data_IF_855758857426
#
_entry.id   IF_855758857426
#
_cell.length_a   1.000
_cell.length_b   1.000
_cell.length_c   1.000
_cell.angle_alpha   90.00
_cell.angle_beta   90.00
_cell.angle_gamma   90.00
#
_symmetry.space_group_name_H-M   'P 1'
#
loop_
_entity.id
_entity.type
_entity.pdbx_description
1 polymer ?
#
# COMPACT_ATOMS: atom_id res chain seq x y z
N UNK A 1 17.11 -36.05 -18.40
CA UNK A 1 17.51 -34.79 -18.03
C UNK A 1 16.85 -34.14 -17.30
N UNK A 2 17.04 -33.70 -15.79
CA UNK A 2 16.26 -33.02 -15.17
C UNK A 2 15.11 -32.00 -15.58
N UNK A 3 14.54 -31.47 -14.60
CA UNK A 3 13.25 -30.60 -15.29
C UNK A 3 13.07 -29.64 -14.72
N UNK A 4 13.34 -28.50 -14.91
CA UNK A 4 12.77 -27.27 -13.72
C UNK A 4 12.02 -26.95 -14.06
N UNK A 5 11.32 -26.10 -13.34
CA UNK A 5 9.74 -25.52 -13.73
C UNK A 5 10.11 -23.69 -13.48
N UNK A 6 9.80 -22.94 -14.56
CA UNK A 6 10.19 -21.56 -14.29
C UNK A 6 8.73 -21.01 -14.33
N UNK A 7 9.02 -19.91 -13.19
CA UNK A 7 7.77 -19.13 -12.94
C UNK A 7 7.59 -18.12 -12.88
N UNK A 8 6.84 -16.95 -13.62
CA UNK A 8 6.09 -15.63 -13.88
C UNK A 8 4.89 -15.20 -13.12
N UNK A 9 5.19 -14.15 -12.85
CA UNK A 9 3.72 -13.62 -12.18
C UNK A 9 2.94 -12.48 -13.85
N UNK A 10 1.98 -12.24 -14.00
CA UNK A 10 1.45 -11.26 -14.73
C UNK A 10 0.15 -10.63 -14.45
N UNK A 11 0.43 -9.68 -14.19
CA UNK A 11 -0.26 -8.72 -13.59
C UNK A 11 -1.23 -7.91 -14.50
N UNK A 12 -2.30 -8.20 -14.36
CA UNK A 12 -3.22 -6.65 -15.26
C UNK A 12 -3.72 -5.74 -14.34
N UNK A 13 -4.11 -4.83 -14.11
CA UNK A 13 -4.79 -3.74 -13.92
C UNK A 13 -5.82 -3.09 -14.89
N UNK A 14 -6.91 -3.10 -14.37
CA UNK A 14 -7.90 -2.91 -14.96
C UNK A 14 -8.40 -1.27 -15.11
N UNK A 15 -8.87 -0.40 -15.91
CA UNK A 15 -9.11 0.97 -15.95
C UNK A 15 -10.77 0.84 -15.21
N UNK A 16 -11.06 1.42 -13.90
CA UNK A 16 -12.23 1.59 -14.07
C UNK A 16 -12.77 3.11 -14.02
N UNK A 17 -14.03 3.15 -14.53
CA UNK A 17 -14.93 4.08 -14.80
C UNK A 17 -15.46 4.95 -14.01
N UNK A 18 -15.71 6.12 -13.80
CA UNK A 18 -16.29 6.72 -12.69
C UNK A 18 -17.12 7.85 -13.11
N UNK A 19 -18.50 7.64 -12.96
CA UNK A 19 -19.31 9.01 -13.76
C UNK A 19 -20.02 9.33 -12.76
N UNK A 20 -19.86 10.80 -12.06
CA UNK A 20 -20.68 11.03 -11.28
C UNK A 20 -22.18 11.95 -12.13
N UNK A 21 -22.97 11.87 -11.61
CA UNK A 21 -24.44 12.45 -12.71
C UNK A 21 -24.82 13.05 -11.32
N UNK A 22 -24.98 14.80 -11.09
CA UNK A 22 -25.18 15.40 -10.48
C UNK A 22 -26.75 15.25 -10.25
N UNK A 23 -27.58 15.69 -9.17
CA UNK A 23 -28.84 15.60 -9.27
C UNK A 23 -29.46 16.87 -9.51
N UNK A 24 -30.12 17.38 -10.82
CA UNK A 24 -30.62 18.62 -10.85
C UNK A 24 -32.07 19.32 -10.14
N UNK A 25 -32.39 18.50 -9.24
CA UNK A 25 -33.75 19.15 -8.95
C UNK A 25 -34.20 19.38 -7.50
N UNK A 26 -32.74 19.25 -6.36
CA UNK A 26 -33.03 19.66 -4.96
C UNK A 26 -32.32 20.67 -4.34
N UNK A 27 -32.46 21.14 -3.34
CA UNK A 27 -32.05 22.24 -2.45
C UNK A 27 -30.27 21.41 -1.55
N UNK A 28 -30.00 20.10 -2.27
CA UNK A 28 -28.26 19.81 -1.52
C UNK A 28 -27.58 19.41 -2.68
N UNK A 29 -26.70 20.60 -3.06
CA UNK A 29 -25.86 20.83 -3.73
C UNK A 29 -24.65 19.49 -4.19
N UNK A 30 -24.36 18.84 -3.74
CA UNK A 30 -23.36 17.20 -3.56
C UNK A 30 -24.34 16.75 -2.59
N UNK A 31 -23.77 15.17 -3.42
CA UNK A 31 -23.12 14.30 -2.21
C UNK A 31 -23.97 13.08 -2.24
N UNK A 32 -25.58 13.55 -1.57
CA UNK A 32 -26.55 12.13 -0.76
C UNK A 32 -27.06 11.79 -2.29
N UNK A 33 -27.26 12.47 -3.27
CA UNK A 33 -28.28 12.12 -3.72
C UNK A 33 -27.48 12.05 -5.62
N UNK A 34 -26.38 12.16 -5.31
CA UNK A 34 -25.53 11.62 -6.74
C UNK A 34 -25.41 10.15 -7.16
N UNK A 35 -25.64 9.85 -8.51
CA UNK A 35 -25.42 8.77 -8.96
C UNK A 35 -24.28 8.53 -9.58
N UNK A 36 -23.30 7.64 -8.47
CA UNK A 36 -22.08 7.35 -7.93
C UNK A 36 -22.33 5.41 -9.34
N UNK A 37 -21.78 5.97 -10.32
CA UNK A 37 -21.79 4.41 -10.79
C UNK A 37 -20.45 4.12 -10.92
N UNK A 38 -19.53 3.11 -10.04
CA UNK A 38 -18.77 2.43 -10.67
C UNK A 38 -18.91 1.45 -11.62
N UNK A 39 -17.87 1.63 -12.46
CA UNK A 39 -18.29 0.06 -13.44
C UNK A 39 -17.11 -0.71 -14.04
N UNK A 40 -16.33 -1.50 -13.77
CA UNK A 40 -15.26 -2.47 -13.94
C UNK A 40 -15.49 -2.25 -15.57
N UNK A 41 -14.55 -1.81 -16.04
CA UNK A 41 -14.52 -1.76 -17.73
C UNK A 41 -13.95 -3.14 -18.75
N UNK A 42 -15.38 -3.32 -18.75
CA UNK A 42 -14.81 -4.83 -19.23
C UNK A 42 -14.00 -5.11 -20.30
N UNK A 43 -14.16 -4.33 -21.38
CA UNK A 43 -13.29 -4.21 -22.39
C UNK A 43 -11.80 -4.28 -22.27
N UNK A 44 -11.33 -3.65 -20.99
CA UNK A 44 -9.88 -3.64 -20.24
C UNK A 44 -10.03 -5.05 -19.90
N UNK A 45 -10.85 -6.01 -19.02
CA UNK A 45 -10.63 -6.85 -18.72
C UNK A 45 -10.75 -7.69 -19.76
N UNK A 46 -10.68 -8.00 -20.54
CA UNK A 46 -10.77 -8.28 -21.74
C UNK A 46 -9.40 -8.77 -22.61
N UNK A 47 -8.53 -7.41 -23.01
CA UNK A 47 -7.35 -7.32 -23.34
C UNK A 47 -6.72 -7.79 -22.37
N UNK A 48 -6.59 -7.63 -21.12
CA UNK A 48 -5.88 -8.61 -19.95
C UNK A 48 -6.00 -9.68 -20.48
N UNK A 49 -6.84 -10.06 -20.14
CA UNK A 49 -7.05 -12.36 -20.36
C UNK A 49 -6.76 -12.40 -21.95
N UNK A 50 -6.85 -11.03 -23.07
CA UNK A 50 -6.04 -11.95 -24.28
C UNK A 50 -4.52 -11.74 -24.10
N UNK A 51 -3.96 -10.05 -23.70
CA UNK A 51 -2.61 -10.21 -23.93
C UNK A 51 -1.92 -11.47 -22.66
N UNK A 52 -2.87 -11.81 -21.64
CA UNK A 52 -2.24 -13.25 -20.97
C UNK A 52 -2.03 -14.63 -21.96
N UNK A 53 -3.18 -15.11 -22.64
CA UNK A 53 -3.18 -15.73 -23.82
C UNK A 53 -2.64 -15.87 -24.42
N UNK A 54 -1.86 -14.76 -25.45
CA UNK A 54 -1.24 -14.80 -26.33
C UNK A 54 0.20 -14.63 -25.65
N UNK A 55 1.02 -13.97 -24.44
CA UNK A 55 2.10 -15.06 -23.88
C UNK A 55 2.56 -15.91 -23.23
N UNK A 56 0.65 -16.38 -22.95
CA UNK A 56 1.05 -17.93 -22.85
C UNK A 56 1.62 -18.71 -23.83
N UNK A 57 1.03 -18.38 -25.03
CA UNK A 57 0.98 -18.87 -26.30
C UNK A 57 2.90 -18.68 -26.73
N UNK A 58 3.01 -17.71 -27.09
CA UNK A 58 4.43 -16.86 -27.49
C UNK A 58 5.62 -17.92 -26.91
N UNK A 59 5.16 -18.12 -25.38
CA UNK A 59 6.34 -18.44 -24.42
C UNK A 59 6.35 -19.80 -24.00
N UNK A 60 5.22 -20.24 -24.13
CA UNK A 60 4.64 -22.20 -23.91
C UNK A 60 4.78 -22.17 -22.11
N UNK A 61 3.84 -20.89 -22.06
CA UNK A 61 3.59 -20.65 -20.68
C UNK A 61 2.41 -21.44 -20.01
N UNK A 62 2.05 -21.89 -19.18
CA UNK A 62 0.99 -22.73 -18.31
C UNK A 62 0.70 -21.86 -17.47
N UNK A 63 -0.52 -21.48 -17.36
CA UNK A 63 -1.47 -20.99 -16.17
C UNK A 63 -1.80 -22.13 -15.26
N UNK A 64 -1.23 -21.50 -14.47
CA UNK A 64 -1.44 -22.19 -12.68
C UNK A 64 -2.56 -21.97 -12.15
N UNK A 65 -2.77 -20.74 -11.86
CA UNK A 65 -3.59 -19.55 -10.86
C UNK A 65 -3.82 -18.42 -11.49
N UNK A 66 -5.32 -18.39 -11.11
CA UNK A 66 -5.51 -16.94 -11.78
C UNK A 66 -6.38 -15.90 -10.45
N UNK A 67 -5.64 -15.13 -10.10
CA UNK A 67 -5.67 -14.15 -8.61
C UNK A 67 -6.73 -13.39 -8.67
N UNK A 68 -8.18 -12.78 -8.66
CA UNK A 68 -8.18 -11.47 -8.97
C UNK A 68 -7.69 -10.33 -7.84
N UNK A 69 -7.44 -9.37 -8.13
CA UNK A 69 -6.90 -8.08 -7.72
C UNK A 69 -8.58 -6.90 -7.31
N UNK A 70 -8.61 -7.26 -5.63
CA UNK A 70 -9.59 -6.40 -4.98
C UNK A 70 -9.12 -5.21 -4.89
N UNK A 71 -9.78 -3.62 -5.14
CA UNK A 71 -9.37 -3.03 -4.21
C UNK A 71 -11.17 -1.77 -3.56
N UNK A 72 -10.66 -1.10 -2.63
CA UNK A 72 -11.87 -0.46 -1.91
C UNK A 72 -11.69 0.75 -2.84
N UNK A 73 -12.76 1.00 -2.78
CA UNK A 73 -13.09 2.99 -2.93
C UNK A 73 -13.84 3.21 -2.06
N UNK A 74 -13.44 4.42 -1.57
CA UNK A 74 -14.60 5.34 -0.49
C UNK A 74 -14.53 6.64 -1.12
N UNK A 75 -16.30 6.86 -0.76
CA UNK A 75 -16.57 8.25 -1.31
C UNK A 75 -16.72 9.27 0.24
N UNK A 76 -16.64 10.44 0.34
CA UNK A 76 -16.98 10.78 1.38
C UNK A 76 -17.42 12.88 0.86
N UNK A 77 -18.24 12.46 0.99
CA UNK A 77 -19.93 13.90 1.20
C UNK A 77 -19.42 14.84 2.09
N UNK A 78 -18.97 14.84 3.06
CA UNK A 78 -18.65 15.91 3.93
C UNK A 78 -17.29 16.92 3.32
N UNK A 79 -17.84 18.40 2.99
CA UNK A 79 -16.90 19.51 3.66
C UNK A 79 -17.78 20.03 4.97
N UNK A 80 -16.57 19.69 5.78
CA UNK A 80 -16.96 20.88 7.03
C UNK A 80 -16.38 22.19 6.38
N UNK A 81 -18.17 23.07 6.75
CA UNK A 81 -17.93 24.34 6.29
C UNK A 81 -17.51 25.22 7.90
N UNK A 82 -16.37 25.50 7.99
CA UNK A 82 -15.69 26.49 9.17
C UNK A 82 -16.37 27.52 8.66
N UNK A 83 -17.05 28.00 9.25
CA UNK A 83 -17.39 29.78 9.49
C UNK A 83 -16.81 30.38 10.25
N UNK A 84 -15.53 30.67 10.33
CA UNK A 84 -14.87 32.29 11.06
C UNK A 84 -15.26 33.57 10.51
N UNK A 85 -15.55 34.04 11.61
CA UNK A 85 -15.85 35.73 11.54
C UNK A 85 -14.58 35.90 12.54
N UNK A 86 -13.88 37.02 11.91
CA UNK A 86 -13.44 38.01 12.61
C UNK A 86 -13.66 39.29 13.30
N UNK A 87 -14.10 39.05 14.66
CA UNK A 87 -14.14 40.69 15.20
C UNK A 87 -13.47 41.89 14.83
N UNK A 88 -13.33 42.72 13.96
CA UNK A 88 -12.43 43.87 13.71
C UNK A 88 -11.98 44.94 14.95
N UNK A 89 -12.09 44.23 16.01
CA UNK A 89 -12.04 44.93 17.60
C UNK A 89 -11.26 43.98 18.37
N UNK A 90 -10.06 43.39 18.54
CA UNK A 90 -9.62 43.19 19.83
C UNK A 90 -10.30 41.51 20.50
N UNK A 91 -11.12 41.21 20.02
CA UNK A 91 -11.84 40.17 20.92
C UNK A 91 -11.63 38.73 19.93
N UNK A 92 -11.71 37.82 20.70
CA UNK A 92 -11.40 36.38 19.96
C UNK A 92 -12.26 36.56 19.22
N UNK A 93 -12.13 35.61 17.76
CA UNK A 93 -12.69 35.08 17.06
C UNK A 93 -13.62 33.64 17.84
N UNK A 94 -14.96 33.84 17.28
CA UNK A 94 -15.75 32.73 17.62
C UNK A 94 -16.46 32.15 16.08
N UNK A 95 -15.67 31.23 15.79
CA UNK A 95 -15.79 30.00 14.89
C UNK A 95 -17.10 29.12 15.60
N UNK A 96 -18.23 28.59 14.50
CA UNK A 96 -19.01 27.19 14.39
C UNK A 96 -18.51 26.68 13.60
N UNK A 97 -18.49 25.35 13.57
CA UNK A 97 -18.88 24.30 12.54
C UNK A 97 -19.22 23.36 12.83
N UNK A 98 -20.55 23.30 12.34
CA UNK A 98 -20.56 21.41 12.14
C UNK A 98 -20.67 20.72 11.09
N UNK A 99 -20.15 19.42 10.69
CA UNK A 99 -20.06 18.44 10.00
C UNK A 99 -20.57 17.24 10.19
N UNK A 100 -21.47 16.72 9.82
CA UNK A 100 -21.39 15.23 9.56
C UNK A 100 -21.54 14.38 8.57
N UNK A 101 -20.00 14.22 8.97
CA UNK A 101 -19.45 12.53 8.08
C UNK A 101 -20.28 11.80 7.22
N UNK A 102 -20.52 11.60 5.94
CA UNK A 102 -21.53 10.44 5.51
C UNK A 102 -20.35 10.31 4.88
N UNK A 103 -20.35 8.96 4.58
CA UNK A 103 -19.29 8.10 3.14
C UNK A 103 -20.07 6.63 2.93
N UNK A 104 -19.87 6.56 1.96
CA UNK A 104 -19.70 4.80 1.67
C UNK A 104 -18.60 4.68 0.75
N UNK A 105 -18.33 3.05 0.94
CA UNK A 105 -17.35 2.22 -0.12
C UNK A 105 -17.71 1.05 -0.55
N UNK A 106 -17.18 0.87 -1.80
CA UNK A 106 -17.24 -0.50 -2.35
C UNK A 106 -16.02 -1.04 -2.67
N UNK A 107 -16.22 -2.63 -2.60
CA UNK A 107 -14.95 -3.14 -3.24
C UNK A 107 -14.95 -3.42 -4.54
N UNK A 108 -13.83 -3.44 -5.63
CA UNK A 108 -14.07 -3.79 -7.08
C UNK A 108 -13.05 -4.38 -7.08
N UNK A 109 -12.91 -5.57 -8.36
CA UNK A 109 -12.18 -5.96 -8.44
C UNK A 109 -11.50 -5.02 -9.67
N UNK A 110 -10.15 -4.76 -9.22
CA UNK A 110 -9.24 -3.61 -9.69
C UNK A 110 -8.69 -4.94 -11.12
N UNK A 111 -8.74 -5.64 -11.67
CA UNK A 111 -7.89 -6.54 -12.15
C UNK A 111 -8.00 -7.96 -11.63
N UNK A 112 -6.56 -8.84 -12.33
CA UNK A 112 -6.16 -9.86 -11.76
C UNK A 112 -4.81 -9.97 -11.72
N UNK A 113 -4.20 -11.41 -11.04
CA UNK A 113 -3.14 -11.69 -11.01
C UNK A 113 -2.61 -13.41 -11.85
N UNK A 114 -2.09 -13.72 -12.81
CA UNK A 114 -1.73 -15.01 -13.08
C UNK A 114 -0.06 -15.23 -12.57
N UNK A 115 -0.71 -16.64 -12.07
CA UNK A 115 1.16 -17.41 -11.80
C UNK A 115 1.13 -18.36 -12.96
N UNK A 116 1.83 -18.11 -13.99
CA UNK A 116 2.23 -18.87 -14.98
C UNK A 116 3.69 -19.69 -14.61
N UNK A 117 3.75 -21.14 -15.56
CA UNK A 117 5.44 -21.69 -15.27
C UNK A 117 5.06 -22.27 -16.67
N UNK A 118 6.54 -22.36 -16.78
CA UNK A 118 7.34 -23.12 -18.08
C UNK A 118 7.84 -24.34 -17.68
N UNK A 119 7.82 -25.53 -18.16
CA UNK A 119 8.66 -26.31 -18.14
C UNK A 119 9.90 -26.19 -19.04
N UNK A 120 10.87 -26.17 -18.00
CA UNK A 120 12.41 -26.38 -18.66
C UNK A 120 12.89 -27.51 -18.57
N UNK A 121 13.64 -28.52 -19.76
CA UNK A 121 14.85 -29.25 -19.63
C UNK A 121 16.17 -29.30 -19.50
N UNK A 122 16.65 -29.12 -18.35
CA UNK A 122 18.23 -28.58 -18.54
C UNK A 122 18.85 -29.56 -18.14
N UNK A 123 20.41 -29.66 -18.59
CA UNK A 123 21.54 -30.61 -18.17
C UNK A 123 21.94 -30.60 -16.80
N UNK A 124 22.04 -31.97 -16.02
CA UNK A 124 22.50 -31.85 -15.01
C UNK A 124 23.03 -30.80 -14.27
N UNK A 125 24.27 -30.52 -14.53
CA UNK A 125 25.23 -29.59 -14.58
C UNK A 125 24.87 -28.06 -14.05
N UNK A 126 24.41 -27.65 -14.80
CA UNK A 126 23.40 -26.74 -15.24
C UNK A 126 22.34 -26.56 -14.12
N UNK A 127 21.17 -27.41 -13.54
CA UNK A 127 20.14 -27.62 -12.97
C UNK A 127 20.44 -27.25 -11.33
N UNK A 128 21.61 -27.68 -11.16
CA UNK A 128 22.34 -27.44 -9.69
C UNK A 128 22.43 -25.91 -9.15
N UNK A 129 22.90 -25.51 -10.48
CA UNK A 129 23.50 -23.80 -10.30
C UNK A 129 22.31 -22.83 -10.07
N UNK A 130 21.30 -23.22 -11.49
CA UNK A 130 19.79 -22.60 -11.60
C UNK A 130 19.02 -22.79 -9.95
N UNK A 131 18.72 -23.84 -9.79
CA UNK A 131 18.25 -24.16 -8.43
C UNK A 131 18.87 -23.62 -7.05
N UNK A 132 19.96 -23.13 -6.77
CA UNK A 132 20.95 -22.30 -5.98
C UNK A 132 20.50 -21.32 -6.33
N UNK A 133 20.68 -20.17 -7.55
CA UNK A 133 20.70 -19.06 -7.94
C UNK A 133 19.19 -18.88 -7.75
N UNK A 134 17.78 -19.78 -8.07
CA UNK A 134 16.59 -19.36 -7.97
C UNK A 134 16.43 -19.09 -6.00
N UNK A 135 16.90 -20.04 -5.30
CA UNK A 135 16.78 -19.78 -3.97
C UNK A 135 17.49 -18.48 -3.16
N UNK A 136 18.76 -18.20 -4.09
CA UNK A 136 19.53 -16.66 -3.75
C UNK A 136 18.64 -15.58 -3.66
N UNK A 137 17.93 -15.86 -5.15
CA UNK A 137 16.59 -14.91 -5.74
C UNK A 137 15.57 -14.37 -4.55
N UNK A 138 15.05 -15.68 -4.21
CA UNK A 138 14.17 -15.63 -3.57
C UNK A 138 14.21 -15.12 -1.95
N UNK A 139 15.38 -15.77 -1.31
CA UNK A 139 15.85 -14.68 0.40
C UNK A 139 16.24 -13.62 -0.27
N UNK A 140 16.76 -12.99 -1.04
CA UNK A 140 17.09 -11.99 -1.50
C UNK A 140 16.03 -10.88 -1.78
N UNK A 141 14.56 -11.58 -2.04
CA UNK A 141 13.23 -10.79 -1.99
C UNK A 141 12.59 -10.87 -1.03
N UNK A 142 12.56 -11.93 -0.19
CA UNK A 142 12.29 -11.86 1.37
C UNK A 142 12.81 -10.61 2.12
N UNK A 143 13.94 -10.56 2.09
CA UNK A 143 14.76 -9.51 3.02
C UNK A 143 14.11 -8.21 2.38
N UNK A 144 14.67 -8.12 1.26
CA UNK A 144 14.23 -6.65 0.37
C UNK A 144 12.58 -6.30 1.10
N UNK A 145 11.60 -7.31 1.00
CA UNK A 145 10.50 -7.24 1.65
C UNK A 145 10.64 -7.12 3.50
N UNK A 146 11.65 -7.36 3.85
CA UNK A 146 11.52 -6.80 5.42
C UNK A 146 11.79 -5.53 5.67
N UNK A 147 12.63 -5.22 4.90
CA UNK A 147 13.32 -3.56 4.70
C UNK A 147 11.84 -3.02 4.19
N UNK A 148 11.38 -2.97 3.05
CA UNK A 148 10.16 -2.18 2.90
C UNK A 148 9.53 -2.19 3.82
N UNK A 149 8.67 -2.90 4.48
CA UNK A 149 8.52 -3.19 5.95
C UNK A 149 8.23 -2.39 7.00
N UNK A 150 9.85 -2.69 7.28
CA UNK A 150 10.79 -1.74 8.09
C UNK A 150 10.82 -0.28 8.14
N UNK A 151 10.69 0.06 7.09
CA UNK A 151 10.64 1.40 6.42
C UNK A 151 9.59 1.84 6.69
N UNK A 152 8.60 1.38 5.94
CA UNK A 152 7.23 1.61 6.24
C UNK A 152 6.68 1.69 7.21
N UNK A 153 6.95 1.30 8.77
CA UNK A 153 6.86 1.36 10.21
C UNK A 153 7.70 2.95 10.70
N UNK A 154 8.41 2.86 10.38
CA UNK A 154 9.57 3.87 10.47
C UNK A 154 8.79 5.66 10.08
N UNK A 155 8.31 5.23 9.01
CA UNK A 155 7.40 6.81 8.42
C UNK A 155 6.20 6.54 9.00
N UNK A 156 5.26 5.67 9.77
CA UNK A 156 4.14 5.83 9.98
C UNK A 156 4.36 6.43 11.78
N UNK A 157 3.94 8.36 11.40
CA UNK A 157 4.32 9.64 12.63
C UNK A 157 2.68 8.94 13.48
N UNK A 158 3.43 8.77 14.74
CA UNK A 158 2.31 8.55 16.00
C UNK A 158 1.24 10.29 15.89
N UNK A 159 0.26 9.27 15.59
CA UNK A 159 -0.77 9.94 15.74
C UNK A 159 -1.62 10.62 17.07
N UNK A 160 -1.15 12.11 17.38
CA UNK A 160 -1.83 12.87 18.14
C UNK A 160 -3.46 13.16 18.01
N UNK A 161 -3.99 12.36 19.22
CA UNK A 161 -5.62 12.66 19.28
C UNK A 161 -5.82 13.86 20.47
N UNK A 162 -6.98 14.88 20.59
CA UNK A 162 -7.44 15.39 21.15
C UNK A 162 -8.56 14.75 21.69
N UNK A 163 -8.55 14.53 23.36
CA UNK A 163 -10.17 13.56 23.98
C UNK A 163 -10.35 15.14 24.59
N UNK A 164 -11.80 14.78 24.67
CA UNK A 164 -12.64 15.78 25.22
C UNK A 164 -13.23 15.24 26.99
N UNK A 165 -12.58 15.55 27.70
CA UNK A 165 -14.04 14.65 29.08
C UNK A 165 -14.56 15.80 29.58
N UNK A 166 -16.27 15.59 30.03
CA UNK A 166 -16.77 16.44 31.02
C UNK A 166 -16.27 16.40 31.94
N UNK A 167 -15.83 17.40 32.74
CA UNK A 167 -15.23 17.72 34.53
C UNK A 167 -16.76 18.38 35.20
N UNK A 168 -17.44 17.51 35.78
CA UNK A 168 -18.57 18.09 36.38
C UNK A 168 -19.85 18.47 35.56
N UNK A 169 -20.69 19.34 35.98
CA UNK A 169 -21.51 20.24 35.69
C UNK A 169 -21.42 21.42 34.41
N UNK A 170 -20.05 21.69 34.53
CA UNK A 170 -19.63 23.28 33.80
C UNK A 170 -18.64 23.12 33.27
N UNK A 171 -17.57 22.21 33.12
CA UNK A 171 -16.21 22.16 33.11
C UNK A 171 -15.89 21.12 31.96
N UNK A 172 -15.07 21.44 31.24
CA UNK A 172 -14.36 20.25 29.98
C UNK A 172 -13.33 20.58 30.30
N UNK A 173 -12.50 19.22 30.64
CA UNK A 173 -11.32 19.00 30.26
C UNK A 173 -10.98 18.62 29.49
N UNK A 174 -9.75 19.42 28.59
CA UNK A 174 -9.57 18.68 27.17
C UNK A 174 -7.49 18.36 27.62
N UNK A 175 -7.63 16.76 27.65
CA UNK A 175 -6.05 16.27 27.36
C UNK A 175 -5.88 15.67 26.13
N UNK A 176 -4.66 15.58 25.72
CA UNK A 176 -3.88 15.39 24.30
C UNK A 176 -3.61 13.58 24.44
N UNK A 177 -3.67 13.13 23.33
CA UNK A 177 -3.06 11.39 23.51
C UNK A 177 -2.10 11.66 22.24
N UNK A 178 -1.31 10.24 22.85
CA UNK A 178 0.11 9.90 21.59
C UNK A 178 -0.34 8.22 22.43
N UNK A 179 -0.59 7.65 21.42
CA UNK A 179 -0.84 5.77 21.94
C UNK A 179 -1.42 5.87 23.35
N UNK A 180 -1.22 5.20 24.46
CA UNK A 180 -1.53 5.22 25.46
C UNK A 180 -1.04 6.22 26.32
N UNK A 181 -0.51 7.10 26.42
CA UNK A 181 0.25 8.50 27.20
C UNK A 181 -0.37 9.47 26.53
N UNK A 182 -1.01 10.37 28.12
CA UNK A 182 -2.26 11.74 28.09
C UNK A 182 -1.19 12.58 28.50
N UNK A 183 -1.20 13.84 27.78
CA UNK A 183 -0.45 15.34 27.77
C UNK A 183 -1.84 15.96 28.29
N UNK A 184 -1.05 17.11 28.99
CA UNK A 184 -2.18 18.37 29.18
C UNK A 184 -2.00 19.60 28.17
N UNK A 185 -1.09 19.47 27.26
CA UNK A 185 -1.21 20.44 26.28
C UNK A 185 -0.89 19.87 24.87
N UNK A 186 -0.94 20.21 23.79
CA UNK A 186 -1.13 19.98 22.26
C UNK A 186 0.60 20.04 22.14
N UNK A 187 1.70 21.25 22.52
CA UNK A 187 2.81 21.34 22.55
C UNK A 187 3.39 20.02 23.30
N UNK A 188 3.33 19.38 24.64
CA UNK A 188 3.86 18.31 25.04
C UNK A 188 3.34 17.09 24.41
N UNK A 189 2.37 17.02 23.67
CA UNK A 189 2.00 15.71 22.52
C UNK A 189 2.88 15.86 21.74
N UNK A 190 2.71 16.77 20.76
CA UNK A 190 3.46 16.74 19.81
C UNK A 190 5.01 16.94 20.03
N UNK A 191 5.84 17.47 20.89
CA UNK A 191 7.12 17.03 21.18
C UNK A 191 7.52 15.79 21.59
N UNK A 192 6.27 14.88 22.38
CA UNK A 192 6.12 13.54 22.74
C UNK A 192 6.30 12.54 21.25
N UNK A 193 5.03 12.78 20.15
CA UNK A 193 4.95 11.98 19.33
C UNK A 193 6.40 12.70 18.17
N UNK A 194 6.89 13.26 18.28
CA UNK A 194 8.30 13.72 17.72
C UNK A 194 9.41 13.07 17.82
N UNK A 195 9.43 12.76 19.74
CA UNK A 195 10.61 11.94 20.08
C UNK A 195 10.77 10.63 19.58
N UNK A 196 9.59 9.95 19.81
CA UNK A 196 8.58 8.50 19.46
C UNK A 196 8.84 8.03 18.14
N UNK A 197 8.76 9.00 17.51
CA UNK A 197 9.20 9.06 15.85
C UNK A 197 10.23 8.95 15.28
N UNK A 198 11.49 9.91 16.28
CA UNK A 198 13.04 9.62 16.31
C UNK A 198 13.51 8.51 16.99
N UNK A 199 12.60 8.05 17.35
CA UNK A 199 13.11 7.02 18.34
C UNK A 199 13.04 5.49 17.66
N UNK A 200 11.64 5.47 16.90
CA UNK A 200 11.35 4.88 15.84
C UNK A 200 12.16 4.49 14.77
N UNK A 201 12.84 5.48 14.01
CA UNK A 201 13.52 5.84 13.12
C UNK A 201 15.23 5.43 13.70
N UNK A 202 15.72 5.22 14.69
CA UNK A 202 16.91 5.00 15.44
C UNK A 202 16.75 3.19 15.48
N UNK A 203 15.77 2.91 16.02
CA UNK A 203 15.28 1.89 16.14
C UNK A 203 15.02 0.51 15.03
N UNK A 204 14.21 1.65 13.90
CA UNK A 204 14.58 0.52 12.69
C UNK A 204 16.17 0.36 11.84
N UNK A 205 16.75 1.61 11.90
CA UNK A 205 17.75 1.86 11.11
C UNK A 205 18.95 0.75 11.18
N UNK A 206 18.94 0.36 12.79
CA UNK A 206 20.43 -0.57 12.70
C UNK A 206 19.67 -2.02 12.18
N UNK A 207 18.37 -2.43 12.16
CA UNK A 207 18.33 -3.75 11.44
C UNK A 207 17.86 -3.56 9.66
N UNK A 208 17.42 -2.17 9.60
CA UNK A 208 17.80 -1.90 7.84
C UNK A 208 18.88 -2.24 7.31
N UNK A 209 20.13 -1.68 8.03
CA UNK A 209 21.82 -1.94 7.70
C UNK A 209 22.22 -3.02 7.65
N UNK A 210 22.29 -3.98 8.68
CA UNK A 210 21.91 -5.25 8.91
C UNK A 210 21.31 -6.66 8.26
N UNK A 211 20.29 -5.72 7.62
CA UNK A 211 19.46 -6.34 6.27
C UNK A 211 20.18 -6.24 5.30
N UNK A 212 20.18 -4.93 4.93
CA UNK A 212 21.01 -4.55 3.90
C UNK A 212 22.09 -5.34 3.25
N UNK A 213 23.23 -5.82 4.48
CA UNK A 213 24.49 -5.78 4.27
C UNK A 213 24.58 -7.46 4.01
N UNK A 214 23.33 -8.41 4.33
CA UNK A 214 22.82 -9.45 3.95
C UNK A 214 22.49 -9.36 2.80
N UNK A 215 21.81 -8.44 1.90
CA UNK A 215 21.32 -8.55 0.77
C UNK A 215 22.78 -8.57 -0.30
N UNK A 216 23.54 -7.63 0.42
CA UNK A 216 24.74 -7.73 -0.36
C UNK A 216 25.83 -8.84 -0.40
N UNK A 217 25.87 -9.15 0.68
CA UNK A 217 26.64 -10.66 0.69
C UNK A 217 25.63 -11.74 -0.45
N UNK A 218 24.53 -11.79 -0.53
CA UNK A 218 23.86 -12.71 -1.06
C UNK A 218 23.68 -12.64 -2.78
N UNK A 219 23.97 -11.21 -3.19
CA UNK A 219 23.63 -10.14 -4.34
C UNK A 219 25.43 -11.09 -4.76
N UNK A 220 26.65 -10.69 -4.22
CA UNK A 220 27.89 -11.37 -4.22
C UNK A 220 27.63 -12.78 -4.63
N UNK A 221 27.14 -13.53 -3.67
CA UNK A 221 27.25 -15.09 -4.00
C UNK A 221 26.33 -15.20 -4.96
N UNK A 222 25.15 -14.45 -5.50
CA UNK A 222 24.86 -14.88 -6.78
C UNK A 222 25.62 -14.74 -8.17
N UNK A 223 26.13 -13.34 -8.20
CA UNK A 223 27.33 -12.72 -8.78
C UNK A 223 28.14 -13.92 -9.39
N UNK A 224 28.42 -14.25 -8.07
CA UNK A 224 30.29 -15.59 -9.04
C UNK A 224 29.39 -16.87 -9.19
N UNK A 225 28.01 -16.99 -8.68
CA UNK A 225 27.32 -18.19 -9.79
C UNK A 225 26.83 -18.19 -10.69
N UNK A 226 26.67 -16.41 -11.25
CA UNK A 226 26.08 -16.41 -12.38
C UNK A 226 27.43 -16.70 -13.77
N UNK A 227 28.77 -15.71 -13.09
CA UNK A 227 29.65 -16.07 -13.73
C UNK A 227 30.63 -17.33 -13.82
N UNK A 228 30.35 -18.28 -13.17
CA UNK A 228 30.99 -19.49 -13.34
C UNK A 228 30.17 -20.15 -14.23
N UNK A 229 28.49 -19.91 -14.41
CA UNK A 229 27.33 -20.55 -15.29
C UNK A 229 28.30 -19.94 -16.42
N UNK A 230 28.57 -18.76 -17.06
CA UNK A 230 28.86 -18.06 -18.26
C UNK A 230 30.12 -18.54 -18.76
N UNK A 231 31.15 -18.75 -17.83
CA UNK A 231 32.50 -19.15 -18.30
C UNK A 231 32.45 -21.31 -18.62
N UNK A 232 31.77 -21.81 -17.72
CA UNK A 232 31.27 -23.41 -18.01
C UNK A 232 30.38 -23.52 -19.67
N UNK A 233 29.45 -22.29 -20.46
CA UNK A 233 29.39 -22.48 -21.56
C UNK A 233 29.83 -22.11 -22.39
N UNK A 234 30.86 -21.78 -22.57
CA UNK A 234 31.74 -21.62 -23.90
C UNK A 234 32.71 -22.52 -24.01
#
# INVERSE_FOLDING_TARGET
MPILFETEWFVWEVENDHSSRGSENRKFHKGVWDRDDWTINEHSMERGLTLLAQRCMEENLEIKSVLPLNGAHSHNYSHADSHSYTSQSGGGGAGWGWGLGYGWGVTLCKGFVALLQRRVEVRTEDYEARLQANRLKARIAEKSRLIRELSTRAQASPEVQKKTEKQGLIGKKETWLVGDEKFKSEAEATAFAQSLAEQQIVDVQQPIEATSAEIEALQAELATLTEKASEGAS
#
